data_IF_526446059188
#
_entry.id   IF_526446059188
#
_cell.length_a   1.000
_cell.length_b   1.000
_cell.length_c   1.000
_cell.angle_alpha   90.00
_cell.angle_beta   90.00
_cell.angle_gamma   90.00
#
_symmetry.space_group_name_H-M   'P 1'
#
loop_
_entity.id
_entity.type
_entity.pdbx_description
1 polymer ?
#
# COMPACT_ATOMS: atom_id res chain seq x y z
N UNK A 1 -7.23 -21.46 -4.33
CA UNK A 1 -6.07 -20.72 -3.95
C UNK A 1 -6.50 -19.17 -3.89
N UNK A 2 -6.94 -18.18 -2.86
CA UNK A 2 -7.00 -16.83 -3.78
C UNK A 2 -6.30 -16.27 -4.18
N UNK A 3 -6.47 -14.86 -5.03
CA UNK A 3 -5.79 -14.64 -6.06
C UNK A 3 -5.51 -13.19 -5.28
N UNK A 4 -4.31 -13.00 -5.15
CA UNK A 4 -4.13 -11.36 -4.53
C UNK A 4 -3.59 -10.08 -6.16
N UNK A 5 -4.73 -8.93 -5.45
CA UNK A 5 -4.39 -8.09 -6.90
C UNK A 5 -3.77 -6.80 -5.76
N UNK A 6 -2.89 -6.43 -5.92
CA UNK A 6 -2.48 -5.01 -5.76
C UNK A 6 -3.21 -3.83 -6.31
N UNK A 7 -3.34 -2.58 -5.46
CA UNK A 7 -4.32 -1.94 -6.11
C UNK A 7 -3.37 0.03 -5.70
N UNK A 8 -2.62 -0.03 -4.46
CA UNK A 8 -2.53 1.24 -4.15
C UNK A 8 -1.22 1.00 -3.26
N UNK A 9 -0.53 2.01 -3.08
CA UNK A 9 0.71 2.40 -2.50
C UNK A 9 0.29 3.41 -1.16
N UNK A 10 0.07 3.61 -0.06
CA UNK A 10 -0.01 5.19 0.77
C UNK A 10 1.40 5.19 1.17
N UNK A 11 1.88 6.60 0.74
CA UNK A 11 2.77 6.97 1.70
C UNK A 11 2.52 8.03 2.48
N UNK A 12 2.81 7.89 4.16
CA UNK A 12 2.24 8.96 4.73
C UNK A 12 3.80 9.65 4.94
N UNK A 13 3.69 11.19 5.04
CA UNK A 13 4.93 11.75 5.87
C UNK A 13 4.44 12.15 7.34
N UNK A 14 5.29 11.15 8.42
CA UNK A 14 4.60 11.44 9.48
C UNK A 14 5.21 12.90 10.18
N UNK A 15 5.76 13.74 9.70
CA UNK A 15 6.86 14.80 9.72
C UNK A 15 5.86 16.17 9.29
N UNK A 16 5.49 16.27 8.30
CA UNK A 16 4.39 17.29 7.89
C UNK A 16 3.02 16.76 8.04
N UNK A 17 2.39 15.54 7.96
CA UNK A 17 1.08 14.82 7.68
C UNK A 17 0.25 14.67 6.70
N UNK A 18 1.23 14.75 5.52
CA UNK A 18 0.85 14.63 3.95
C UNK A 18 0.89 13.36 3.94
N UNK A 19 -0.60 12.46 2.78
CA UNK A 19 -0.74 11.57 2.25
C UNK A 19 -0.61 11.59 0.83
N UNK A 20 0.45 10.59 0.43
CA UNK A 20 0.58 10.40 -1.14
C UNK A 20 -0.46 9.07 -1.34
N UNK A 21 -0.73 8.72 -2.58
CA UNK A 21 -1.47 7.52 -3.22
C UNK A 21 -0.79 7.61 -4.88
N UNK A 22 -0.36 6.38 -4.88
CA UNK A 22 0.01 5.72 -6.02
C UNK A 22 -0.91 4.00 -6.87
N UNK A 23 -1.51 4.50 -7.34
CA UNK A 23 -2.05 3.00 -8.23
C UNK A 23 -0.70 2.00 -8.07
N UNK A 24 -0.83 0.76 -8.00
CA UNK A 24 0.31 -0.31 -7.93
C UNK A 24 0.05 -1.45 -8.40
N UNK A 25 0.58 -2.32 -9.44
CA UNK A 25 0.00 -3.53 -9.92
C UNK A 25 0.95 -4.82 -9.57
N UNK A 26 1.93 -4.36 -8.67
CA UNK A 26 2.80 -5.46 -7.83
C UNK A 26 3.51 -4.91 -6.96
N UNK A 27 4.17 -5.72 -5.71
CA UNK A 27 5.03 -5.01 -4.81
C UNK A 27 6.41 -4.34 -5.48
N UNK A 28 7.15 -5.27 -6.19
CA UNK A 28 8.15 -4.07 -6.81
C UNK A 28 7.84 -2.90 -7.54
N UNK A 29 6.78 -3.07 -8.15
CA UNK A 29 6.24 -1.55 -8.24
C UNK A 29 6.17 -0.48 -7.07
N UNK A 30 5.52 -0.97 -6.28
CA UNK A 30 5.93 -0.09 -4.78
C UNK A 30 7.20 0.24 -4.25
N UNK A 31 7.97 -1.13 -4.26
CA UNK A 31 9.51 -0.87 -3.86
C UNK A 31 10.10 0.57 -5.05
N UNK A 32 9.84 0.57 -6.18
CA UNK A 32 10.56 1.27 -6.93
C UNK A 32 9.68 2.69 -6.38
N UNK A 33 8.65 3.10 -6.14
CA UNK A 33 7.69 4.36 -6.05
C UNK A 33 8.46 5.00 -4.81
N UNK A 34 8.35 3.80 -3.34
CA UNK A 34 9.01 4.29 -2.03
C UNK A 34 10.49 4.60 -2.09
N UNK A 35 11.30 3.74 -2.99
CA UNK A 35 12.59 4.13 -3.10
C UNK A 35 13.01 5.59 -3.76
N UNK A 36 12.08 6.06 -5.09
CA UNK A 36 12.04 7.79 -5.43
C UNK A 36 11.38 8.44 -4.81
N UNK A 37 10.69 8.48 -4.00
CA UNK A 37 9.85 9.43 -3.57
C UNK A 37 10.71 10.47 -2.28
N UNK A 38 9.59 11.44 -2.91
CA UNK A 38 10.40 12.46 -2.02
C UNK A 38 9.38 13.46 -1.61
N UNK A 39 8.77 13.68 0.04
CA UNK A 39 7.68 14.58 0.10
C UNK A 39 8.08 15.76 -0.33
N UNK A 40 7.46 17.20 -1.10
CA UNK A 40 6.91 18.32 -1.38
C UNK A 40 7.41 19.09 -0.47
N UNK A 41 7.39 19.08 0.91
CA UNK A 41 7.97 19.56 2.18
C UNK A 41 9.43 19.42 1.95
N UNK A 42 9.88 18.61 1.05
CA UNK A 42 11.41 18.26 1.75
C UNK A 42 12.12 17.80 3.19
N UNK A 43 10.97 16.53 3.91
CA UNK A 43 10.89 16.48 5.14
C UNK A 43 11.91 14.86 4.65
N UNK A 44 12.68 14.40 5.85
CA UNK A 44 13.21 13.03 6.53
C UNK A 44 12.92 12.07 5.45
N UNK A 45 13.67 11.39 4.83
CA UNK A 45 12.81 9.80 4.62
C UNK A 45 12.71 8.78 5.54
N UNK A 46 13.45 9.08 6.60
CA UNK A 46 13.03 8.52 7.90
C UNK A 46 12.17 9.11 8.59
N UNK A 47 10.98 9.48 8.31
CA UNK A 47 9.68 9.54 8.56
C UNK A 47 8.58 9.70 7.94
N UNK A 48 8.56 8.70 6.95
CA UNK A 48 8.08 7.84 6.26
C UNK A 48 7.85 6.83 6.51
N UNK A 49 6.17 6.65 6.45
CA UNK A 49 5.26 5.18 7.13
C UNK A 49 4.38 4.94 5.73
N UNK A 50 4.89 3.80 5.14
CA UNK A 50 3.55 3.24 4.14
C UNK A 50 2.95 2.14 3.95
N UNK A 51 2.11 1.98 3.57
CA UNK A 51 1.23 0.52 3.29
C UNK A 51 0.70 -0.03 1.96
N UNK A 52 0.89 -1.01 1.35
CA UNK A 52 -0.06 -1.25 0.18
C UNK A 52 -0.94 -2.27 0.13
N UNK A 53 -2.15 -1.21 -0.12
CA UNK A 53 -3.30 -2.19 -0.44
C UNK A 53 -3.84 -3.09 -1.70
N UNK A 54 -4.70 -3.97 -1.15
CA UNK A 54 -4.73 -5.02 -2.63
C UNK A 54 -6.02 -5.97 -2.03
N UNK A 55 -6.72 -6.81 -2.86
CA UNK A 55 -7.91 -7.27 -3.20
C UNK A 55 -7.32 -8.54 -3.18
N UNK A 56 -7.73 -8.84 -1.97
CA UNK A 56 -8.22 -11.20 -2.04
C UNK A 56 -9.37 -11.24 -2.51
N UNK A 57 -8.92 -11.93 -3.99
CA UNK A 57 -9.85 -12.63 -4.89
C UNK A 57 -10.25 -14.06 -3.81
N UNK A 58 -11.44 -14.41 -3.11
CA UNK A 58 -11.74 -16.08 -2.56
C UNK A 58 -12.68 -16.31 -3.38
N UNK A 59 -12.25 -17.48 -3.90
CA UNK A 59 -12.93 -18.52 -5.01
C UNK A 59 -13.96 -19.08 -4.19
N UNK A 60 -13.62 -19.26 -2.76
CA UNK A 60 -14.47 -20.25 -1.75
C UNK A 60 -14.81 -19.93 -1.23
N UNK A 61 -16.59 -19.87 -1.11
CA UNK A 61 -17.46 -19.64 -0.29
C UNK A 61 -17.49 -19.56 1.18
N UNK A 62 -17.13 -20.99 1.69
CA UNK A 62 -16.45 -21.76 3.04
C UNK A 62 -16.00 -20.71 3.32
N UNK A 63 -14.96 -20.05 3.26
CA UNK A 63 -14.15 -18.92 4.19
C UNK A 63 -14.85 -17.68 4.62
N UNK A 64 -16.32 -17.58 3.84
CA UNK A 64 -16.80 -16.34 4.26
C UNK A 64 -17.68 -16.78 5.53
N UNK A 65 -17.85 -17.89 6.23
CA UNK A 65 -18.54 -17.82 7.46
C UNK A 65 -17.61 -18.61 8.50
N UNK A 66 -16.95 -17.24 8.91
CA UNK A 66 -16.54 -17.68 10.87
C UNK A 66 -17.60 -17.32 11.31
N UNK A 67 -18.42 -18.06 12.07
CA UNK A 67 -19.29 -17.83 12.91
C UNK A 67 -18.45 -17.20 14.13
N UNK A 68 -19.38 -15.78 14.46
CA UNK A 68 -19.43 -15.12 15.55
C UNK A 68 -19.49 -15.63 16.83
#
# INVERSE_FOLDING_TARGET
>A
MGQLEFTELIITCEACGNVYRFPIHSQEEARRIFNDFRCDNNCGRNLYSFITLGKLQVTDPAILHEPR
#
